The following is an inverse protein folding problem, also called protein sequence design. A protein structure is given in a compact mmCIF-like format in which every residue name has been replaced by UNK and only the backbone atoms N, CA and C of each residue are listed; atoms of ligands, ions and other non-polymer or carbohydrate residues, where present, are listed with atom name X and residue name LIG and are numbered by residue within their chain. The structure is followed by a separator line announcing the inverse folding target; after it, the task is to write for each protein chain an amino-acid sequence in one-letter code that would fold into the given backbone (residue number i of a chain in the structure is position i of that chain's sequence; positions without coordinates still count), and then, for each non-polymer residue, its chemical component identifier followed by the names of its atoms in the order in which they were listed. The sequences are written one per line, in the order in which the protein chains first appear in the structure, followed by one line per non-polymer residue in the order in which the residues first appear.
data_IF_419568682976
#
_entry.id   IF_419568682976
#
_cell.length_a   1.000
_cell.length_b   1.000
_cell.length_c   1.000
_cell.angle_alpha   90.00
_cell.angle_beta   90.00
_cell.angle_gamma   90.00
#
_symmetry.space_group_name_H-M   'P 1'
#
loop_
_entity.id
_entity.type
_entity.pdbx_description
1 polymer ?
#
# COMPACT_ATOMS: atom_id res chain seq x y z
N UNK A 1 36.93 37.16 -20.02
CA UNK A 1 35.63 36.68 -20.50
C UNK A 1 34.39 36.60 -19.32
N UNK A 2 33.47 37.24 -19.44
CA UNK A 2 32.77 38.41 -18.26
C UNK A 2 32.19 37.56 -17.48
N UNK A 3 31.48 37.95 -16.19
CA UNK A 3 31.13 36.89 -14.93
C UNK A 3 28.93 37.09 -15.70
N UNK A 4 28.82 37.27 -16.38
CA UNK A 4 27.49 37.23 -16.87
C UNK A 4 27.48 36.25 -18.06
N UNK A 5 28.66 35.82 -18.39
CA UNK A 5 28.53 34.78 -19.46
C UNK A 5 28.36 33.25 -18.65
N UNK A 6 28.87 32.87 -17.80
CA UNK A 6 29.10 31.60 -16.69
C UNK A 6 27.51 31.51 -16.34
N UNK A 7 26.64 32.65 -16.05
CA UNK A 7 25.67 32.23 -15.44
C UNK A 7 24.54 32.01 -16.32
N UNK A 8 24.77 32.41 -17.70
CA UNK A 8 23.82 32.31 -18.95
C UNK A 8 24.13 30.65 -18.99
N UNK A 9 25.10 29.93 -18.96
CA UNK A 9 25.69 28.76 -19.30
C UNK A 9 24.65 27.77 -18.22
N UNK A 10 24.71 28.54 -16.73
CA UNK A 10 24.77 27.49 -16.11
C UNK A 10 22.96 27.12 -15.81
N UNK A 11 22.50 28.50 -16.35
CA UNK A 11 21.18 28.55 -16.69
C UNK A 11 20.59 27.33 -17.74
N UNK A 12 21.53 27.38 -18.73
CA UNK A 12 21.38 26.32 -19.74
C UNK A 12 20.93 25.31 -19.39
N UNK A 13 22.34 24.58 -18.65
CA UNK A 13 22.24 23.47 -17.66
C UNK A 13 21.02 22.99 -17.70
N UNK A 14 20.65 23.78 -16.17
CA UNK A 14 19.95 23.74 -15.34
C UNK A 14 18.38 23.52 -16.22
N UNK A 15 18.17 24.35 -16.98
CA UNK A 15 16.82 24.08 -17.76
C UNK A 15 17.18 22.87 -18.92
N UNK A 16 17.95 22.49 -19.54
CA UNK A 16 18.46 20.97 -19.96
C UNK A 16 17.95 19.56 -18.73
N UNK A 17 18.46 19.93 -17.66
CA UNK A 17 18.09 18.75 -17.28
C UNK A 17 16.61 19.01 -16.55
N UNK A 18 15.61 20.20 -16.35
CA UNK A 18 14.61 20.11 -16.49
C UNK A 18 13.75 19.37 -17.27
N UNK A 19 14.14 19.54 -18.78
CA UNK A 19 13.65 19.01 -19.77
C UNK A 19 13.25 17.60 -19.66
N UNK A 20 14.86 16.99 -20.16
CA UNK A 20 14.88 15.70 -19.54
C UNK A 20 14.07 15.04 -17.77
N UNK A 21 13.80 15.66 -16.89
CA UNK A 21 13.31 14.99 -16.04
C UNK A 21 11.84 15.17 -16.57
N UNK A 22 11.33 16.46 -17.04
CA UNK A 22 9.73 16.43 -17.75
C UNK A 22 9.11 15.56 -18.57
N UNK A 23 10.21 15.24 -19.62
CA UNK A 23 9.92 13.96 -20.56
C UNK A 23 9.69 12.78 -19.95
N UNK A 24 10.73 12.10 -18.84
CA UNK A 24 10.64 10.97 -18.67
C UNK A 24 9.41 10.94 -17.58
N UNK A 25 8.89 11.94 -16.79
CA UNK A 25 7.77 12.28 -15.86
C UNK A 25 6.87 11.71 -16.72
N UNK A 26 6.77 12.39 -18.12
CA UNK A 26 5.56 12.55 -19.08
C UNK A 26 5.20 11.77 -19.76
N UNK A 27 6.39 10.66 -19.99
CA UNK A 27 6.63 8.86 -20.67
C UNK A 27 5.84 8.13 -19.88
N UNK A 28 5.80 8.60 -18.24
CA UNK A 28 4.81 7.86 -16.84
C UNK A 28 3.31 7.86 -16.91
N UNK A 29 3.62 9.13 -16.92
CA UNK A 29 2.16 9.80 -16.89
C UNK A 29 0.97 9.58 -18.20
N UNK A 30 1.57 9.43 -19.41
CA UNK A 30 1.28 8.99 -20.75
C UNK A 30 0.34 7.46 -20.52
N UNK A 31 1.14 6.95 -20.14
CA UNK A 31 1.21 4.78 -19.78
C UNK A 31 -0.25 5.11 -18.89
N UNK A 32 -0.15 6.07 -17.61
CA UNK A 32 -1.12 6.36 -16.33
C UNK A 32 -2.18 6.49 -17.56
N UNK A 33 -2.50 7.24 -18.47
CA UNK A 33 -3.93 7.66 -19.16
C UNK A 33 -3.93 7.38 -19.94
N UNK A 34 -3.52 6.28 -20.61
CA UNK A 34 -3.76 5.06 -21.41
C UNK A 34 -4.62 4.05 -20.74
N UNK A 35 -4.08 3.72 -19.02
CA UNK A 35 -4.75 2.90 -18.45
C UNK A 35 -5.95 3.08 -18.09
N UNK A 36 -6.84 2.37 -18.38
CA UNK A 36 -8.23 2.11 -17.23
C UNK A 36 -8.15 1.86 -16.15
N UNK A 37 -8.98 2.85 -15.20
CA UNK A 37 -9.03 2.83 -13.93
C UNK A 37 -9.71 1.95 -12.88
N UNK A 38 -11.24 1.56 -13.78
CA UNK A 38 -12.18 0.58 -13.19
C UNK A 38 -11.40 -0.67 -13.05
N UNK A 39 -10.49 -1.08 -14.29
CA UNK A 39 -9.95 -2.35 -14.87
C UNK A 39 -8.77 -2.83 -13.44
N UNK A 40 -8.06 -1.89 -13.35
CA UNK A 40 -6.87 -1.82 -12.26
C UNK A 40 -7.28 -2.27 -11.01
N UNK A 41 -8.05 -1.47 -10.35
CA UNK A 41 -8.68 -1.11 -9.09
C UNK A 41 -9.43 -2.70 -8.86
N UNK A 42 -9.88 -2.92 -9.58
CA UNK A 42 -10.97 -4.48 -9.34
C UNK A 42 -9.96 -5.54 -9.23
N UNK A 43 -8.66 -5.46 -10.03
CA UNK A 43 -7.35 -6.45 -9.33
C UNK A 43 -6.29 -5.93 -8.23
N UNK A 44 -6.33 -4.92 -7.45
CA UNK A 44 -5.48 -4.41 -6.27
C UNK A 44 -6.22 -5.05 -5.24
N UNK A 45 -5.38 -5.05 -4.15
CA UNK A 45 -5.64 -5.47 -3.00
C UNK A 45 -6.24 -3.98 -2.03
N UNK A 46 -7.21 -4.05 -1.60
CA UNK A 46 -7.53 -2.30 -0.76
C UNK A 46 -6.65 -1.72 -0.41
N UNK A 47 -5.58 -1.96 0.22
CA UNK A 47 -4.36 -1.73 0.07
C UNK A 47 -3.36 -1.58 -0.93
N UNK A 48 -3.42 -1.96 -1.35
CA UNK A 48 -2.46 -1.51 -3.05
C UNK A 48 -3.11 -0.12 -3.67
N UNK A 49 -4.77 -0.51 -3.85
CA UNK A 49 -5.31 0.47 -4.50
C UNK A 49 -4.91 1.77 -3.72
N UNK A 50 -4.94 1.98 -2.07
CA UNK A 50 -4.74 3.23 -1.47
C UNK A 50 -3.96 3.53 -1.57
N UNK A 51 -2.54 2.94 -1.99
CA UNK A 51 -1.03 2.89 -2.10
C UNK A 51 -1.19 3.89 -3.30
N UNK A 52 -1.98 3.30 -4.46
CA UNK A 52 -1.83 3.35 -6.18
C UNK A 52 -2.26 5.09 -5.94
N UNK A 53 -3.70 5.30 -5.62
CA UNK A 53 -4.75 6.75 -5.54
C UNK A 53 -3.62 7.45 -4.65
N UNK A 54 -2.79 6.98 -3.55
CA UNK A 54 -2.05 8.00 -3.18
C UNK A 54 -0.56 8.39 -3.60
N UNK A 55 -0.10 7.69 -4.49
CA UNK A 55 0.85 7.97 -5.63
C UNK A 55 0.77 9.01 -7.12
N UNK A 56 -0.51 8.84 -7.31
CA UNK A 56 -1.19 9.19 -8.37
C UNK A 56 -1.43 10.85 -7.86
N UNK A 57 -2.20 11.30 -6.69
CA UNK A 57 -2.60 12.21 -6.05
C UNK A 57 -0.91 13.22 -5.73
N UNK A 58 -0.11 12.30 -5.11
CA UNK A 58 1.02 12.50 -4.58
C UNK A 58 2.06 13.57 -5.99
N UNK A 59 1.57 12.80 -6.99
CA UNK A 59 2.12 12.93 -8.71
C UNK A 59 1.59 14.38 -8.84
N UNK A 60 0.05 14.43 -8.98
CA UNK A 60 -0.76 15.61 -9.61
C UNK A 60 -0.28 16.88 -9.00
N UNK A 61 -0.03 16.59 -7.36
CA UNK A 61 -0.09 18.05 -6.48
C UNK A 61 1.88 18.60 -6.59
N UNK A 62 2.23 17.45 -6.85
CA UNK A 62 4.04 17.86 -6.82
C UNK A 62 4.09 18.27 -8.52
N UNK A 63 3.29 18.30 -9.36
CA UNK A 63 3.68 18.64 -11.01
C UNK A 63 2.78 20.49 -10.64
N UNK A 64 2.05 20.47 -9.72
CA UNK A 64 1.11 21.43 -9.53
C UNK A 64 1.89 22.79 -8.70
N UNK A 65 2.74 22.10 -8.02
CA UNK A 65 3.99 22.98 -7.11
C UNK A 65 4.98 23.18 -7.58
N UNK A 66 5.70 22.71 -8.82
CA UNK A 66 6.64 22.82 -9.54
C UNK A 66 6.37 23.88 -10.81
N UNK A 67 4.88 23.58 -11.33
CA UNK A 67 3.94 24.98 -11.78
C UNK A 67 3.74 25.69 -11.50
N UNK A 68 3.55 26.18 -10.55
CA UNK A 68 3.53 27.51 -9.32
C UNK A 68 4.52 27.98 -9.28
N UNK A 69 6.09 27.35 -9.27
CA UNK A 69 7.22 27.78 -9.07
C UNK A 69 7.97 27.86 -10.31
N UNK A 70 7.49 27.74 -11.52
CA UNK A 70 7.99 28.04 -12.81
C UNK A 70 7.63 29.17 -12.93
N UNK A 71 6.06 29.66 -12.84
CA UNK A 71 5.24 31.06 -12.71
C UNK A 71 6.46 32.32 -12.00
N UNK A 72 7.50 31.58 -11.31
CA UNK A 72 8.02 32.63 -10.38
C UNK A 72 7.12 32.85 -9.28
N UNK A 73 6.00 32.29 -8.83
CA UNK A 73 4.98 32.54 -7.56
C UNK A 73 5.94 32.11 -6.18
N UNK A 74 5.26 32.58 -5.36
CA UNK A 74 6.13 32.24 -3.80
C UNK A 74 4.76 30.69 -3.15
N UNK A 75 5.52 29.48 -2.97
CA UNK A 75 5.26 28.37 -2.94
C UNK A 75 4.47 28.39 -1.47
N UNK A 76 5.29 28.96 -0.48
CA UNK A 76 5.44 29.11 1.23
C UNK A 76 3.49 29.73 1.43
N UNK A 77 3.34 30.67 0.91
CA UNK A 77 1.99 31.25 1.04
C UNK A 77 0.54 30.91 -0.06
N UNK A 78 1.42 29.41 -0.64
CA UNK A 78 0.44 29.62 -1.91
C UNK A 78 -0.73 27.88 -1.07
N UNK A 79 -1.44 27.47 -1.21
CA UNK A 79 -3.02 26.34 -0.81
C UNK A 79 -2.34 24.74 -1.03
N UNK A 80 -1.30 24.92 -1.79
CA UNK A 80 -0.18 23.91 -2.06
C UNK A 80 0.09 23.30 -1.20
N UNK A 81 0.90 23.73 0.01
CA UNK A 81 1.71 23.05 1.36
C UNK A 81 0.69 22.82 1.93
N UNK A 82 -0.83 22.82 1.70
CA UNK A 82 -1.56 22.46 2.87
C UNK A 82 -1.98 20.87 2.23
N UNK A 83 -2.28 20.81 0.75
CA UNK A 83 -2.39 19.54 -0.23
C UNK A 83 -1.31 18.83 0.39
N UNK A 84 0.18 18.90 -0.16
CA UNK A 84 0.96 18.29 0.52
C UNK A 84 1.15 17.72 2.19
N UNK A 85 0.78 18.78 2.89
CA UNK A 85 0.47 18.41 4.71
C UNK A 85 -0.57 17.34 4.60
N UNK A 86 -1.18 16.94 4.06
CA UNK A 86 -2.73 16.18 3.35
C UNK A 86 -2.06 15.14 3.07
N UNK A 87 -1.69 14.93 1.95
CA UNK A 87 -0.72 13.89 1.58
C UNK A 87 0.25 13.17 2.49
N UNK A 88 1.29 14.20 3.12
CA UNK A 88 1.89 13.29 3.99
C UNK A 88 1.29 12.84 5.17
N UNK A 89 0.54 13.23 5.36
CA UNK A 89 -0.82 12.40 6.88
C UNK A 89 -1.19 11.13 6.47
N UNK A 90 -1.11 10.88 5.16
CA UNK A 90 -1.96 9.94 4.58
C UNK A 90 -0.96 8.64 4.14
N UNK A 91 -0.03 9.12 4.43
CA UNK A 91 1.24 8.03 3.68
C UNK A 91 1.61 7.84 5.31
N UNK A 92 1.59 8.49 6.58
CA UNK A 92 1.86 8.02 7.54
C UNK A 92 0.92 6.94 8.10
N UNK A 93 -0.80 7.07 7.53
CA UNK A 93 -1.64 6.75 7.96
C UNK A 93 -1.63 5.04 7.40
N UNK A 94 -1.28 5.14 5.86
CA UNK A 94 -1.24 4.19 5.44
C UNK A 94 -0.14 3.28 5.87
N UNK A 95 0.91 3.67 5.86
CA UNK A 95 2.46 2.97 6.73
C UNK A 95 1.98 2.27 7.91
N UNK A 96 1.28 3.30 8.95
CA UNK A 96 0.67 2.13 10.03
C UNK A 96 -0.25 1.26 9.89
N UNK A 97 -0.99 1.23 9.35
CA UNK A 97 -1.84 -0.02 8.77
C UNK A 97 -0.89 -0.86 8.27
N UNK A 98 0.15 -0.67 7.34
CA UNK A 98 0.81 -1.58 7.29
C UNK A 98 1.69 -2.06 7.96
N UNK A 99 2.13 -1.39 9.19
CA UNK A 99 2.86 -2.07 10.01
C UNK A 99 1.94 -2.35 10.73
N UNK A 100 1.01 -2.37 11.84
CA UNK A 100 -0.29 -3.13 12.53
C UNK A 100 -0.60 -4.17 12.02
N UNK A 101 -1.16 -4.34 10.10
CA UNK A 101 -1.02 -5.24 9.41
C UNK A 101 -0.18 -7.06 9.90
N UNK A 102 1.41 -6.25 9.55
CA UNK A 102 2.28 -6.91 9.81
C UNK A 102 2.85 -7.34 10.98
N UNK A 103 2.43 -7.10 12.21
CA UNK A 103 2.62 -6.91 13.76
C UNK A 103 0.97 -7.63 13.97
N UNK A 104 1.29 -8.68 13.88
CA UNK A 104 -0.64 -9.59 14.54
C UNK A 104 -1.01 -9.20 15.95
N UNK A 105 -1.18 -8.35 15.94
CA UNK A 105 -1.28 -7.67 17.55
C UNK A 105 -2.96 -8.27 18.51
N UNK A 106 -3.59 -9.02 17.50
CA UNK A 106 -4.37 -10.41 18.22
C UNK A 106 -3.96 -11.43 17.83
N UNK A 107 -3.54 -12.14 18.87
CA UNK A 107 -3.29 -13.19 19.09
C UNK A 107 -4.35 -13.51 20.04
N UNK A 108 -5.17 -14.54 18.96
CA UNK A 108 -6.00 -15.21 19.83
C UNK A 108 -5.71 -16.14 21.04
N UNK A 109 -6.11 -16.00 22.09
CA UNK A 109 -5.60 -16.82 23.19
C UNK A 109 -6.60 -18.47 22.96
N UNK A 110 -6.04 -19.49 22.14
CA UNK A 110 -6.27 -20.59 21.80
C UNK A 110 -7.08 -21.12 23.10
N UNK A 111 -6.22 -21.36 24.01
CA UNK A 111 -6.48 -22.10 25.80
C UNK A 111 -7.84 -21.37 26.52
N UNK A 112 -7.62 -19.97 26.22
CA UNK A 112 -8.82 -19.36 26.55
C UNK A 112 -10.14 -19.48 26.32
N UNK A 113 -10.09 -19.81 24.98
CA UNK A 113 -11.68 -19.94 23.68
C UNK A 113 -12.07 -21.58 24.57
N UNK A 114 -10.63 -22.45 23.98
CA UNK A 114 -11.00 -23.64 24.52
C UNK A 114 -11.76 -23.39 25.99
N UNK A 115 -11.22 -23.39 26.92
CA UNK A 115 -11.42 -23.34 28.57
C UNK A 115 -13.13 -22.67 28.49
N UNK A 116 -13.31 -21.94 27.76
CA UNK A 116 -14.92 -21.18 27.61
C UNK A 116 -15.30 -22.11 26.85
N UNK A 117 -15.54 -22.55 26.11
CA UNK A 117 -15.97 -23.91 25.41
C UNK A 117 -16.31 -25.12 25.98
N UNK A 118 -15.22 -25.34 26.78
CA UNK A 118 -15.38 -26.75 27.67
C UNK A 118 -16.47 -26.31 28.72
N UNK A 119 -16.54 -25.03 29.54
CA UNK A 119 -17.28 -24.82 30.55
C UNK A 119 -18.64 -24.71 30.07
N UNK A 120 -18.44 -23.97 28.97
CA UNK A 120 -20.43 -24.37 28.62
C UNK A 120 -20.94 -25.56 28.27
N UNK A 121 -20.10 -26.21 27.47
CA UNK A 121 -20.13 -27.56 27.18
C UNK A 121 -20.66 -28.77 28.50
N UNK A 122 -19.65 -28.03 29.66
CA UNK A 122 -19.73 -29.09 30.78
C UNK A 122 -21.29 -29.16 31.65
N UNK A 123 -21.73 -30.90 31.52
CA UNK A 123 -22.65 -31.39 31.40
C UNK A 123 -22.07 -31.98 32.84
N UNK A 124 -23.09 -32.37 34.31
CA UNK A 124 -22.93 -33.14 35.33
C UNK A 124 -22.92 -34.84 35.21
N UNK A 125 -22.19 -35.47 35.39
CA UNK A 125 -21.76 -36.49 35.19
C UNK A 125 -22.95 -37.20 34.73
N UNK A 126 -23.36 -37.73 33.67
CA UNK A 126 -23.63 -39.27 32.90
C UNK A 126 -23.42 -39.60 30.94
N UNK A 127 -22.16 -38.50 31.29
CA UNK A 127 -21.39 -39.87 29.83
C UNK A 127 -19.84 -39.18 29.46
N UNK A 128 -19.40 -40.25 29.71
CA UNK A 128 -17.40 -40.03 29.91
C UNK A 128 -17.36 -39.35 27.96
N UNK A 129 -17.37 -38.43 27.78
CA UNK A 129 -16.89 -38.16 26.38
C UNK A 129 -15.47 -38.02 26.38
N UNK A 130 -15.15 -38.94 26.27
CA UNK A 130 -13.33 -39.66 25.50
C UNK A 130 -13.28 -38.12 24.27
N UNK A 131 -12.77 -37.29 24.38
CA UNK A 131 -11.81 -36.34 23.48
C UNK A 131 -10.26 -37.03 23.34
N UNK A 132 -10.17 -37.68 22.50
CA UNK A 132 -8.92 -38.36 21.87
C UNK A 132 -7.84 -36.93 21.52
N UNK A 133 -6.63 -37.27 21.59
CA UNK A 133 -5.86 -35.93 21.71
C UNK A 133 -5.39 -36.43 20.11
N UNK A 134 -5.84 -36.57 19.21
CA UNK A 134 -5.11 -37.38 17.48
C UNK A 134 -6.13 -36.15 16.65
N UNK A 135 -6.08 -34.64 16.56
CA UNK A 135 -5.77 -33.79 15.93
C UNK A 135 -5.04 -32.67 16.00
N UNK A 136 -3.61 -32.43 15.61
CA UNK A 136 -2.86 -31.78 15.22
C UNK A 136 -2.25 -31.14 13.88
N UNK A 137 -3.40 -29.89 13.98
CA UNK A 137 -4.15 -29.25 13.07
C UNK A 137 -2.35 -28.28 12.06
N UNK A 138 -1.69 -28.51 12.92
CA UNK A 138 -0.07 -27.16 12.70
C UNK A 138 0.23 -27.94 11.00
N UNK A 139 -0.05 -29.33 10.73
CA UNK A 139 0.18 -30.26 9.75
C UNK A 139 -0.55 -30.82 8.76
N UNK A 140 -1.56 -30.73 8.19
CA UNK A 140 -2.54 -31.15 7.43
C UNK A 140 -1.92 -31.90 6.55
N UNK A 141 -1.90 -33.67 6.37
CA UNK A 141 -1.46 -34.59 5.33
C UNK A 141 -1.96 -33.78 4.12
N UNK A 142 -0.79 -34.13 2.94
CA UNK A 142 -1.37 -34.07 1.58
C UNK A 142 -2.13 -35.05 1.29
N UNK A 143 -3.37 -34.45 0.45
CA UNK A 143 -4.76 -35.21 0.09
C UNK A 143 -4.22 -36.39 -0.99
N UNK A 144 -5.00 -37.55 -0.55
CA UNK A 144 -4.63 -38.53 -1.73
C UNK A 144 -5.47 -38.20 -2.67
N UNK A 145 -4.90 -38.33 -4.35
CA UNK A 145 -5.48 -38.11 -5.17
C UNK A 145 -6.33 -38.97 -5.82
N UNK A 146 -7.50 -38.96 -6.64
CA UNK A 146 -8.74 -39.50 -7.26
C UNK A 146 -7.88 -40.07 -8.18
N UNK A 147 -7.31 -41.79 -8.18
CA UNK A 147 -7.60 -42.42 -9.09
C UNK A 147 -8.19 -44.14 -9.02
N UNK A 148 -9.26 -44.30 -9.90
CA UNK A 148 -10.02 -44.89 -10.78
C UNK A 148 -9.93 -46.50 -10.33
N UNK A 149 -10.73 -47.33 -10.05
CA UNK A 149 -11.10 -48.37 -9.98
C UNK A 149 -10.78 -49.03 -11.14
N UNK A 150 -10.03 -50.31 -11.13
CA UNK A 150 -10.68 -51.30 -12.38
C UNK A 150 -10.16 -52.65 -11.75
N UNK A 151 -10.99 -53.66 -12.50
CA UNK A 151 -11.23 -54.89 -12.80
C UNK A 151 -11.20 -56.26 -11.60
#
# INVERSE_FOLDING_TARGET
MEPQETEKEAIAEEQEMIEEALNDADGILKGLNDMNYDTIVDKLSPLDRARFDLAVLYSINSYYWMYVRSLGKDTKGHPIMEEMGRIKKITDRIKEMTEKTKKRSMVVDAKAAHRMVKHELWQPANKKIKFTEEENWDNPEPEPGCSKKAK
#
